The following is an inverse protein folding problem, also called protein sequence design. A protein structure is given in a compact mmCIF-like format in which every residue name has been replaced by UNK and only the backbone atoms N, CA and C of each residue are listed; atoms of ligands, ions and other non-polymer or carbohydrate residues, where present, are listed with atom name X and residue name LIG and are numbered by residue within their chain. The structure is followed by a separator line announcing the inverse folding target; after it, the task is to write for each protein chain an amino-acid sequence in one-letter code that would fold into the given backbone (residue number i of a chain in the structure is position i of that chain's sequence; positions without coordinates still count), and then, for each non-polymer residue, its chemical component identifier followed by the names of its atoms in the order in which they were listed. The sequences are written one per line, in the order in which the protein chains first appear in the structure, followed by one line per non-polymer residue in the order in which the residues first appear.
data_IF_589382302678
#
_entry.id   IF_589382302678
#
_cell.length_a   1.000
_cell.length_b   1.000
_cell.length_c   1.000
_cell.angle_alpha   90.00
_cell.angle_beta   90.00
_cell.angle_gamma   90.00
#
_symmetry.space_group_name_H-M   'P 1'
#
loop_
_entity.id
_entity.type
_entity.pdbx_description
1 polymer ?
#
# COMPACT_ATOMS: atom_id res chain seq x y z
N UNK A 1 0.65 11.86 -36.97
CA UNK A 1 -0.08 10.85 -36.66
C UNK A 1 1.01 9.46 -36.40
N UNK A 2 2.11 10.15 -37.52
CA UNK A 2 3.32 9.38 -37.37
C UNK A 2 4.51 9.89 -36.35
N UNK A 3 4.24 11.10 -36.30
CA UNK A 3 5.31 11.47 -35.08
C UNK A 3 5.02 11.39 -34.01
N UNK A 4 3.35 11.07 -33.36
CA UNK A 4 3.10 10.47 -32.31
C UNK A 4 3.02 9.41 -31.97
N UNK A 5 3.31 8.76 -32.86
CA UNK A 5 3.49 6.78 -32.75
C UNK A 5 5.23 6.81 -32.59
N UNK A 6 5.79 7.48 -33.12
CA UNK A 6 7.47 7.52 -33.05
C UNK A 6 7.68 8.28 -31.54
N UNK A 7 7.10 8.85 -31.31
CA UNK A 7 7.69 9.24 -29.41
C UNK A 7 6.93 8.58 -28.68
N UNK A 8 6.10 8.06 -28.91
CA UNK A 8 5.45 6.65 -27.88
C UNK A 8 6.33 5.33 -27.86
N UNK A 9 6.82 5.11 -29.05
CA UNK A 9 7.57 3.83 -29.18
C UNK A 9 9.41 4.02 -28.34
N UNK A 10 9.94 5.59 -28.38
CA UNK A 10 10.86 5.61 -27.60
C UNK A 10 10.92 6.12 -25.93
N UNK A 11 9.42 6.27 -25.82
CA UNK A 11 9.12 6.11 -24.21
C UNK A 11 8.90 4.36 -23.51
N UNK A 12 8.66 3.88 -23.98
CA UNK A 12 8.47 2.31 -24.07
C UNK A 12 10.25 1.94 -24.11
N UNK A 13 10.71 1.51 -25.16
CA UNK A 13 12.10 1.14 -25.69
C UNK A 13 12.49 1.96 -23.97
N UNK A 14 12.61 3.54 -23.79
CA UNK A 14 13.66 3.86 -22.63
C UNK A 14 13.22 2.94 -21.19
N UNK A 15 11.48 2.96 -21.16
CA UNK A 15 11.22 2.10 -19.98
C UNK A 15 11.71 1.02 -19.96
N UNK A 16 11.75 -0.04 -20.87
CA UNK A 16 12.49 -1.28 -20.69
C UNK A 16 13.96 -1.30 -21.02
N UNK A 17 14.63 -0.84 -21.21
CA UNK A 17 16.28 -0.37 -21.43
C UNK A 17 16.09 0.30 -19.50
N UNK A 18 15.56 0.80 -19.06
CA UNK A 18 15.88 1.32 -18.02
C UNK A 18 15.68 0.56 -17.11
N UNK A 19 14.95 -0.69 -16.82
CA UNK A 19 14.74 -2.05 -16.10
C UNK A 19 15.91 -2.70 -16.64
N UNK A 20 16.40 -2.92 -17.96
CA UNK A 20 17.19 -3.86 -17.77
C UNK A 20 18.90 -2.84 -17.53
N UNK A 21 18.90 -2.04 -17.42
CA UNK A 21 20.13 -1.55 -16.47
C UNK A 21 20.13 -1.73 -15.26
N UNK A 22 18.87 -1.09 -14.35
CA UNK A 22 18.46 -1.98 -13.30
C UNK A 22 18.73 -3.72 -12.79
N UNK A 23 18.56 -4.44 -13.70
CA UNK A 23 18.53 -5.78 -13.78
C UNK A 23 20.26 -6.19 -13.74
N UNK A 24 20.84 -5.47 -14.84
CA UNK A 24 21.96 -6.06 -14.63
C UNK A 24 23.12 -5.30 -13.62
N UNK A 25 22.70 -4.14 -13.33
CA UNK A 25 23.50 -3.20 -11.89
C UNK A 25 23.11 -3.89 -10.37
N UNK A 26 22.17 -5.17 -10.82
CA UNK A 26 21.18 -5.52 -9.38
C UNK A 26 22.36 -6.27 -8.26
N UNK A 27 23.09 -7.01 -8.67
CA UNK A 27 24.32 -7.59 -7.77
C UNK A 27 25.13 -6.96 -7.42
N UNK A 28 25.49 -5.21 -7.92
CA UNK A 28 26.08 -4.01 -7.36
C UNK A 28 25.24 -3.33 -6.37
N UNK A 29 24.05 -2.90 -6.55
CA UNK A 29 23.15 -2.13 -5.83
C UNK A 29 21.95 -2.88 -5.39
N UNK A 30 21.78 -3.24 -4.51
CA UNK A 30 21.06 -4.03 -3.63
C UNK A 30 19.68 -3.13 -3.67
N UNK A 31 19.64 -1.98 -3.68
CA UNK A 31 18.30 -1.29 -3.95
C UNK A 31 17.89 -0.67 -5.20
N UNK A 32 18.15 -1.26 -6.62
CA UNK A 32 18.00 -0.95 -7.87
C UNK A 32 16.53 -1.28 -7.91
N UNK A 33 16.20 -3.27 -7.66
CA UNK A 33 15.34 -3.42 -8.20
C UNK A 33 14.21 -3.75 -7.29
N UNK A 34 14.08 -2.62 -6.28
CA UNK A 34 13.07 -2.20 -5.57
C UNK A 34 12.61 -1.11 -6.61
N UNK A 35 13.35 -0.61 -6.81
CA UNK A 35 13.00 0.93 -8.07
C UNK A 35 12.22 0.38 -8.96
N UNK A 36 13.00 -0.69 -9.48
CA UNK A 36 12.63 -1.34 -10.91
C UNK A 36 10.97 -1.93 -10.50
N UNK A 37 10.75 -2.18 -9.60
CA UNK A 37 9.84 -2.65 -8.83
C UNK A 37 8.27 -1.67 -8.99
N UNK A 38 9.12 -0.75 -8.77
CA UNK A 38 8.04 1.06 -8.60
C UNK A 38 7.48 1.56 -9.78
N UNK A 39 8.50 1.28 -11.10
CA UNK A 39 8.78 2.06 -11.70
C UNK A 39 7.48 0.73 -12.50
N UNK A 40 7.59 -0.66 -12.64
CA UNK A 40 6.44 -1.00 -13.33
C UNK A 40 5.37 -1.08 -12.36
N UNK A 41 5.30 -0.65 -11.11
CA UNK A 41 3.84 -0.01 -10.81
C UNK A 41 3.47 0.53 -11.85
N UNK A 42 3.88 1.72 -11.41
CA UNK A 42 3.32 3.16 -11.98
C UNK A 42 3.22 3.12 -13.56
N UNK A 43 3.87 2.68 -14.48
CA UNK A 43 3.93 2.65 -15.48
C UNK A 43 3.63 1.91 -16.51
N UNK A 44 3.52 0.68 -16.39
CA UNK A 44 2.94 -0.69 -16.72
C UNK A 44 2.28 -0.87 -17.00
N UNK A 45 1.02 0.13 -16.33
CA UNK A 45 -0.41 0.06 -16.69
C UNK A 45 -0.84 1.20 -18.19
N UNK A 46 -0.04 2.25 -18.32
CA UNK A 46 0.24 2.80 -19.11
C UNK A 46 0.16 2.32 -20.77
N UNK A 47 1.69 1.10 -20.56
CA UNK A 47 1.99 0.88 -21.29
C UNK A 47 0.83 -0.34 -21.82
N UNK A 48 0.23 -1.12 -21.21
CA UNK A 48 -1.08 -2.07 -21.10
C UNK A 48 -2.47 -1.32 -22.48
N UNK A 49 -2.10 -0.08 -21.80
CA UNK A 49 -3.39 0.86 -22.76
C UNK A 49 -2.88 1.07 -23.62
N UNK A 50 -1.74 1.36 -24.27
CA UNK A 50 -1.18 2.35 -25.01
C UNK A 50 -0.64 1.05 -25.99
N UNK A 51 0.23 0.25 -26.06
CA UNK A 51 0.60 -1.14 -26.84
C UNK A 51 -0.38 -2.26 -26.73
N UNK A 52 -0.99 -2.60 -25.83
CA UNK A 52 -1.99 -3.69 -25.82
C UNK A 52 -1.00 -4.11 -24.66
N UNK A 53 -1.64 -5.44 -24.33
CA UNK A 53 -0.99 -6.55 -22.94
C UNK A 53 -0.15 -7.18 -23.44
N UNK A 54 0.05 -7.76 -25.00
CA UNK A 54 1.12 -8.51 -25.36
C UNK A 54 2.23 -8.20 -25.26
N UNK A 55 2.65 -6.54 -25.75
CA UNK A 55 4.15 -5.95 -25.97
C UNK A 55 4.05 -5.46 -24.67
N UNK A 56 3.19 -5.30 -23.90
CA UNK A 56 3.49 -4.21 -21.97
C UNK A 56 4.19 -5.78 -21.26
N UNK A 57 4.00 -7.23 -21.57
CA UNK A 57 4.38 -8.42 -21.63
C UNK A 57 5.54 -8.44 -21.51
N UNK A 58 5.89 -8.65 -23.02
CA UNK A 58 7.40 -8.45 -23.34
C UNK A 58 8.24 -7.76 -22.63
N UNK A 59 7.91 -6.57 -22.71
CA UNK A 59 8.44 -5.02 -21.85
C UNK A 59 8.73 -5.30 -20.81
N UNK A 60 8.20 -5.88 -20.26
CA UNK A 60 8.39 -6.26 -19.00
C UNK A 60 8.83 -7.50 -18.67
N UNK A 61 8.64 -8.72 -19.28
CA UNK A 61 9.00 -9.86 -18.98
C UNK A 61 10.83 -9.89 -19.45
N UNK A 62 11.25 -9.73 -20.16
CA UNK A 62 12.58 -9.34 -20.95
C UNK A 62 13.57 -8.64 -20.17
N UNK A 63 13.54 -8.11 -19.13
CA UNK A 63 14.22 -7.41 -17.63
C UNK A 63 14.39 -8.03 -17.04
N UNK A 64 12.98 -8.59 -16.47
CA UNK A 64 12.86 -9.45 -15.58
C UNK A 64 13.23 -10.42 -15.60
N UNK A 65 13.70 -11.63 -16.73
CA UNK A 65 14.44 -12.70 -16.97
C UNK A 65 15.59 -12.47 -16.82
N UNK A 66 16.06 -11.39 -17.25
CA UNK A 66 17.54 -10.97 -16.84
C UNK A 66 17.79 -10.93 -15.49
N UNK A 67 17.20 -10.09 -14.41
CA UNK A 67 17.38 -10.14 -12.97
C UNK A 67 17.21 -11.12 -12.60
N UNK A 68 16.15 -12.42 -13.21
CA UNK A 68 15.89 -13.94 -12.64
C UNK A 68 17.83 -14.29 -12.66
N UNK A 69 18.58 -13.93 -13.87
CA UNK A 69 19.67 -14.75 -14.35
C UNK A 69 20.88 -13.70 -13.14
N UNK A 70 20.67 -12.78 -13.45
CA UNK A 70 21.72 -11.96 -12.93
C UNK A 70 21.72 -11.79 -10.68
N UNK A 71 20.88 -12.00 -10.87
CA UNK A 71 20.43 -12.07 -9.12
C UNK A 71 20.10 -12.97 -8.49
N UNK A 72 18.56 -13.08 -8.89
CA UNK A 72 18.40 -14.66 -8.33
C UNK A 72 16.50 -14.39 -9.25
N UNK A 73 16.24 -15.84 -9.62
CA UNK A 73 14.77 -15.91 -9.79
C UNK A 73 13.82 -15.70 -8.79
N UNK A 74 13.87 -15.50 -7.08
CA UNK A 74 12.99 -15.69 -6.61
C UNK A 74 13.31 -13.84 -6.06
N UNK A 75 13.82 -13.13 -6.33
CA UNK A 75 13.91 -11.47 -6.40
C UNK A 75 13.36 -10.93 -6.99
N UNK A 76 14.04 -11.74 -8.72
CA UNK A 76 12.78 -10.98 -9.57
C UNK A 76 11.40 -11.24 -9.62
N UNK A 77 10.89 -12.75 -8.81
CA UNK A 77 9.61 -12.91 -8.82
C UNK A 77 8.77 -12.03 -7.84
N UNK A 78 9.29 -11.65 -6.71
CA UNK A 78 9.23 -10.48 -5.56
C UNK A 78 8.96 -9.23 -5.90
N UNK A 79 10.33 -8.74 -7.10
CA UNK A 79 10.08 -7.60 -6.91
C UNK A 79 9.78 -7.08 -7.93
N UNK A 80 9.56 -8.30 -8.93
CA UNK A 80 9.30 -7.58 -10.20
C UNK A 80 7.82 -8.00 -11.03
N UNK A 81 8.08 -9.66 -10.45
CA UNK A 81 6.92 -10.44 -11.22
C UNK A 81 6.07 -10.18 -9.93
N UNK A 82 5.36 -9.72 -8.60
CA UNK A 82 4.56 -9.37 -8.40
C UNK A 82 3.57 -7.93 -8.59
N UNK A 83 4.74 -6.84 -8.48
CA UNK A 83 4.27 -5.37 -8.85
C UNK A 83 3.53 -5.64 -10.53
N UNK A 84 4.28 -6.70 -11.00
CA UNK A 84 3.85 -6.41 -12.66
C UNK A 84 2.95 -7.01 -12.78
N UNK A 85 2.41 -7.77 -12.23
CA UNK A 85 0.96 -8.75 -12.09
C UNK A 85 -0.12 -7.93 -11.63
N UNK A 86 0.09 -7.21 -10.63
CA UNK A 86 -0.84 -5.78 -10.35
C UNK A 86 -1.07 -5.27 -11.22
N UNK A 87 -0.17 -4.47 -11.60
CA UNK A 87 -0.08 -3.78 -13.00
C UNK A 87 -0.69 -4.03 -14.10
N UNK A 88 -1.03 -5.43 -14.72
CA UNK A 88 -1.36 -6.14 -15.61
C UNK A 88 -2.58 -5.88 -15.46
N UNK A 89 -3.24 -6.20 -14.17
CA UNK A 89 -4.87 -6.38 -13.78
C UNK A 89 -5.26 -4.80 -13.82
N UNK A 90 -4.66 -4.07 -13.51
CA UNK A 90 -4.85 -2.33 -13.94
C UNK A 90 -4.77 -2.24 -15.47
N UNK A 91 -4.02 -2.43 -15.89
CA UNK A 91 -3.94 -1.67 -17.04
C UNK A 91 -5.04 -2.51 -18.34
N UNK A 92 -5.27 -4.12 -17.93
CA UNK A 92 -6.02 -5.07 -19.03
C UNK A 92 -7.46 -4.13 -18.11
N UNK A 93 -7.62 -3.45 -16.65
CA UNK A 93 -9.12 -2.85 -16.84
C UNK A 93 -9.37 -1.61 -17.44
N UNK A 94 -8.45 -0.81 -17.70
CA UNK A 94 -8.29 0.30 -18.36
C UNK A 94 -8.68 0.30 -19.66
N UNK A 95 -7.58 -1.14 -20.24
CA UNK A 95 -7.99 -1.32 -21.91
C UNK A 95 -9.26 -2.03 -21.88
N UNK A 96 -10.06 -2.42 -21.32
CA UNK A 96 -11.14 -2.38 -21.27
C UNK A 96 -12.46 -1.63 -21.22
N UNK A 97 -11.85 -0.26 -20.72
CA UNK A 97 -12.60 0.91 -20.55
C UNK A 97 -13.78 0.64 -19.16
N UNK A 98 -13.11 -0.37 -17.90
CA UNK A 98 -13.57 -0.65 -16.87
C UNK A 98 -13.32 0.93 -16.10
N UNK A 99 -14.39 1.30 -15.31
CA UNK A 99 -14.49 2.56 -14.32
C UNK A 99 -13.38 1.74 -13.13
N UNK A 100 -12.59 2.85 -12.45
CA UNK A 100 -11.40 2.85 -12.21
C UNK A 100 -12.35 2.57 -10.82
N UNK A 101 -13.18 2.85 -10.29
CA UNK A 101 -13.51 2.46 -8.96
C UNK A 101 -13.83 0.61 -8.92
N UNK A 102 -14.27 0.20 -10.12
CA UNK A 102 -14.56 -1.22 -10.45
C UNK A 102 -13.09 -2.09 -10.14
N UNK A 103 -12.30 -1.59 -11.04
CA UNK A 103 -10.84 -1.81 -11.25
C UNK A 103 -10.26 -1.93 -9.93
N UNK A 104 -9.91 -0.65 -9.07
CA UNK A 104 -9.95 -0.90 -7.68
C UNK A 104 -10.73 -1.71 -7.09
N UNK A 105 -11.96 -1.78 -6.98
CA UNK A 105 -12.49 -3.30 -5.90
C UNK A 105 -11.46 -4.73 -6.27
N UNK A 106 -11.84 -4.48 -7.73
CA UNK A 106 -11.68 -6.35 -8.19
C UNK A 106 -10.02 -6.73 -8.16
N UNK A 107 -9.15 -5.58 -8.16
CA UNK A 107 -7.59 -5.48 -8.39
C UNK A 107 -7.50 -5.93 -6.75
N UNK A 108 -7.75 -5.17 -5.84
CA UNK A 108 -7.11 -4.90 -3.94
C UNK A 108 -8.12 -6.15 -3.91
N UNK A 109 -9.08 -6.65 -4.44
CA UNK A 109 -9.90 -7.84 -3.95
C UNK A 109 -9.05 -9.07 -4.19
N UNK A 110 -9.02 -9.12 -5.70
CA UNK A 110 -8.20 -10.38 -6.66
C UNK A 110 -6.79 -10.72 -5.78
N UNK A 111 -6.17 -9.61 -5.50
CA UNK A 111 -4.62 -9.52 -4.88
C UNK A 111 -4.58 -9.97 -3.23
N UNK A 112 -5.57 -9.42 -2.83
CA UNK A 112 -5.91 -9.83 -1.71
C UNK A 112 -6.58 -11.68 -1.42
N UNK A 113 -7.30 -12.10 -1.77
CA UNK A 113 -7.43 -13.05 -2.31
C UNK A 113 -6.62 -14.52 -2.80
N UNK A 114 -5.81 -13.72 -3.93
CA UNK A 114 -4.74 -14.56 -4.28
C UNK A 114 -3.78 -14.79 -3.03
N UNK A 115 -2.98 -13.35 -2.29
CA UNK A 115 -2.23 -13.63 -1.22
C UNK A 115 -2.70 -14.85 -0.02
N UNK A 116 -3.83 -14.65 0.17
CA UNK A 116 -4.60 -15.43 1.24
C UNK A 116 -4.68 -16.94 0.49
N UNK A 117 -5.40 -17.43 -0.41
CA UNK A 117 -5.04 -18.61 -1.43
C UNK A 117 -3.36 -18.77 -0.98
N UNK A 118 -2.72 -17.75 -1.66
CA UNK A 118 -1.14 -18.59 -1.24
C UNK A 118 -0.74 -18.84 -0.28
N UNK A 119 -0.91 -18.20 0.86
CA UNK A 119 -0.77 -18.63 2.60
C UNK A 119 -0.89 -19.55 2.37
N UNK A 120 -2.94 -20.08 2.62
CA UNK A 120 -3.19 -20.96 2.70
C UNK A 120 -2.81 -22.45 2.14
N UNK A 121 -2.30 -22.38 0.85
CA UNK A 121 -1.72 -22.94 0.46
C UNK A 121 -0.28 -23.50 0.71
N UNK A 122 0.50 -22.62 0.87
CA UNK A 122 1.60 -23.03 1.88
C UNK A 122 1.55 -23.72 3.05
N UNK A 123 0.53 -22.96 3.74
CA UNK A 123 0.27 -24.16 5.39
C UNK A 123 -0.04 -24.93 4.95
N UNK A 124 -0.78 -25.46 3.97
CA UNK A 124 -1.51 -26.55 3.98
C UNK A 124 -0.81 -27.77 3.29
N UNK A 125 -0.22 -27.13 2.38
CA UNK A 125 0.54 -28.14 1.37
C UNK A 125 1.44 -28.35 1.60
N UNK A 126 1.95 -26.80 1.57
CA UNK A 126 3.72 -26.86 1.80
C UNK A 126 3.96 -26.92 3.10
N UNK A 127 3.34 -26.91 3.95
CA UNK A 127 3.35 -27.46 5.39
C UNK A 127 4.59 -26.58 5.96
N UNK A 128 4.36 -25.39 5.50
CA UNK A 128 5.33 -24.21 5.59
C UNK A 128 4.76 -23.48 7.17
N UNK A 129 5.41 -23.44 8.44
CA UNK A 129 4.53 -22.55 9.11
C UNK A 129 5.32 -20.66 9.36
N UNK A 130 4.43 -20.15 8.69
CA UNK A 130 4.61 -19.04 8.11
C UNK A 130 4.57 -18.14 9.17
N UNK A 131 3.57 -18.57 10.24
CA UNK A 131 3.75 -17.83 11.43
C UNK A 131 5.42 -17.64 12.41
N UNK A 132 5.35 -19.14 12.64
CA UNK A 132 6.54 -18.97 13.21
C UNK A 132 8.17 -18.15 12.72
N UNK A 133 8.14 -18.82 11.34
CA UNK A 133 8.83 -18.09 10.50
C UNK A 133 8.64 -16.29 10.08
N UNK A 134 7.60 -15.78 10.08
CA UNK A 134 7.89 -13.89 10.79
C UNK A 134 8.20 -14.20 12.04
N UNK A 135 7.52 -14.79 12.94
CA UNK A 135 8.33 -14.43 14.46
C UNK A 135 9.53 -14.58 14.64
N UNK A 136 10.18 -15.36 13.75
CA UNK A 136 11.84 -15.51 13.78
C UNK A 136 12.11 -14.29 13.12
N UNK A 137 11.85 -13.75 11.77
CA UNK A 137 12.18 -12.68 11.46
C UNK A 137 11.86 -11.32 12.55
N UNK A 138 11.35 -10.83 12.65
CA UNK A 138 11.05 -10.34 13.80
C UNK A 138 11.98 -9.96 15.07
N UNK A 139 12.15 -11.51 15.69
CA UNK A 139 13.20 -11.34 16.64
C UNK A 139 14.64 -11.11 16.64
N UNK A 140 14.67 -12.04 15.29
CA UNK A 140 16.34 -11.40 14.86
C UNK A 140 16.53 -10.08 14.77
N UNK A 141 15.60 -9.40 14.20
CA UNK A 141 15.53 -8.07 14.05
C UNK A 141 15.27 -6.86 14.90
N UNK A 142 14.76 -7.29 15.83
CA UNK A 142 14.86 -6.76 17.41
C UNK A 142 15.84 -6.96 18.01
N UNK A 143 16.13 -7.83 18.28
CA UNK A 143 17.83 -8.76 19.31
C UNK A 143 18.73 -7.61 18.14
N UNK A 144 19.02 -7.47 17.48
CA UNK A 144 19.89 -6.63 16.45
C UNK A 144 20.21 -5.47 16.81
N UNK A 145 18.41 -4.47 16.52
CA UNK A 145 18.21 -3.20 17.31
C UNK A 145 18.62 -2.89 18.71
N UNK A 146 18.79 -4.18 19.46
CA UNK A 146 18.58 -4.23 21.09
C UNK A 146 20.31 -3.95 20.90
N UNK A 147 21.37 -4.95 20.34
CA UNK A 147 22.23 -5.49 20.36
C UNK A 147 22.90 -3.80 19.93
N UNK A 148 22.48 -3.37 18.70
CA UNK A 148 23.28 -2.28 18.32
C UNK A 148 22.79 -0.95 19.73
N UNK A 149 22.00 -1.15 19.69
CA UNK A 149 21.50 0.40 21.25
C UNK A 149 22.45 -0.24 22.37
N UNK A 150 22.48 -1.02 22.38
CA UNK A 150 23.37 -1.45 23.68
C UNK A 150 24.76 -1.45 23.56
N UNK A 151 25.44 -1.81 22.36
CA UNK A 151 26.32 -1.34 21.82
C UNK A 151 27.09 0.33 21.55
N UNK A 152 25.81 1.31 21.04
CA UNK A 152 25.81 2.82 21.01
C UNK A 152 25.54 3.31 22.31
N UNK A 153 25.10 2.68 23.33
CA UNK A 153 24.82 3.41 24.44
C UNK A 153 25.24 2.85 26.16
N UNK A 154 26.23 2.01 26.54
CA UNK A 154 26.51 1.19 27.02
C UNK A 154 26.30 1.49 28.38
N UNK A 155 26.30 2.48 28.80
CA UNK A 155 25.81 3.15 30.18
C UNK A 155 24.90 3.57 30.90
N UNK A 156 23.81 3.79 29.34
CA UNK A 156 22.24 4.20 29.79
C UNK A 156 21.47 3.37 30.65
N UNK A 157 20.63 4.38 31.60
CA UNK A 157 19.86 3.51 32.22
C UNK A 157 18.40 3.25 32.24
N UNK A 158 18.70 3.53 30.39
CA UNK A 158 17.39 3.28 29.28
C UNK A 158 17.10 1.98 28.93
N UNK A 159 18.50 1.07 28.84
CA UNK A 159 18.58 -0.32 28.58
C UNK A 159 17.62 -1.35 28.67
N UNK A 160 17.38 -0.99 30.31
CA UNK A 160 16.12 -1.94 30.79
C UNK A 160 14.18 -1.74 29.75
N UNK A 161 14.05 0.16 29.79
CA UNK A 161 12.88 0.15 29.16
C UNK A 161 13.02 -0.14 27.58
N UNK A 162 14.03 -0.03 26.83
CA UNK A 162 14.30 -0.40 25.74
C UNK A 162 14.17 -1.91 25.33
N UNK A 163 14.74 -2.26 26.68
CA UNK A 163 14.29 -4.06 26.40
C UNK A 163 13.08 -4.64 26.48
N UNK A 164 11.81 -3.83 27.29
CA UNK A 164 10.42 -4.34 27.52
C UNK A 164 9.48 -3.35 26.36
N UNK A 165 10.10 -2.55 25.70
CA UNK A 165 9.72 -1.85 24.65
C UNK A 165 9.35 -2.95 23.62
N UNK A 166 10.98 -3.51 22.99
CA UNK A 166 11.38 -4.05 22.19
C UNK A 166 10.67 -5.49 22.04
N UNK A 167 10.49 -6.10 23.19
CA UNK A 167 9.70 -7.50 24.33
C UNK A 167 8.04 -7.26 23.56
N UNK A 168 7.45 -6.15 23.72
CA UNK A 168 6.31 -5.58 23.46
C UNK A 168 6.30 -5.78 21.30
N UNK A 169 6.53 -4.95 21.05
CA UNK A 169 7.37 -4.87 19.66
C UNK A 169 7.09 -6.43 19.03
N UNK A 170 7.47 -7.77 19.97
CA UNK A 170 8.35 -8.78 18.93
C UNK A 170 6.93 -9.36 19.25
N UNK A 171 5.95 -8.92 19.92
CA UNK A 171 4.95 -9.99 19.91
C UNK A 171 3.42 -9.10 19.53
N UNK A 172 3.63 -7.52 19.04
CA UNK A 172 2.39 -6.85 18.10
C UNK A 172 2.67 -7.17 17.27
N UNK A 173 4.27 -7.17 16.50
CA UNK A 173 4.40 -6.60 15.46
C UNK A 173 4.05 -8.10 14.14
N UNK A 174 4.08 -9.36 14.85
CA UNK A 174 3.22 -10.96 13.95
C UNK A 174 1.90 -10.38 13.77
N UNK A 175 1.37 -10.27 15.03
CA UNK A 175 0.08 -9.53 14.72
C UNK A 175 -0.81 -8.80 13.89
N UNK A 176 0.21 -7.98 13.63
CA UNK A 176 -0.62 -6.72 12.86
C UNK A 176 0.21 -6.53 11.20
N UNK A 177 1.02 -7.71 10.62
CA UNK A 177 1.68 -7.65 9.51
C UNK A 177 0.70 -8.03 8.31
N UNK A 178 -0.68 -9.06 9.05
CA UNK A 178 -1.28 -9.44 7.88
C UNK A 178 -2.16 -8.52 7.41
N UNK A 179 -3.06 -7.37 8.14
CA UNK A 179 -3.91 -6.81 7.53
C UNK A 179 -3.37 -5.28 7.23
N UNK A 180 -1.87 -5.49 7.89
CA UNK A 180 -0.89 -3.83 7.14
C UNK A 180 -0.59 -4.79 5.46
N UNK A 181 -0.25 -5.53 5.23
CA UNK A 181 -0.16 -5.92 4.11
C UNK A 181 -1.25 -5.82 3.24
N UNK A 182 -2.46 -6.28 3.52
CA UNK A 182 -3.75 -6.29 3.22
C UNK A 182 -3.64 -4.73 2.75
N UNK A 183 -3.86 -3.71 3.97
CA UNK A 183 -4.27 -2.15 3.73
C UNK A 183 -3.02 -1.71 2.52
N UNK A 184 -1.40 -1.89 2.62
CA UNK A 184 -0.61 -1.81 2.08
C UNK A 184 -0.80 -2.09 0.06
N UNK A 185 -1.45 -3.41 -0.03
CA UNK A 185 -2.21 -3.71 -1.47
C UNK A 185 -2.89 -2.70 -1.66
N UNK A 186 -4.17 -2.10 -0.65
CA UNK A 186 -5.30 -1.11 -0.82
C UNK A 186 -4.60 0.03 -1.23
N UNK A 187 -3.89 0.79 -0.67
CA UNK A 187 -3.25 2.26 -0.94
C UNK A 187 -2.33 2.03 -2.58
N UNK A 188 -1.63 0.33 -2.46
CA UNK A 188 -0.62 0.61 -4.10
C UNK A 188 -1.58 0.60 -4.97
N UNK A 189 -2.80 0.32 -5.30
CA UNK A 189 -3.85 -0.11 -6.31
C UNK A 189 -4.72 1.32 -6.25
N UNK A 190 -4.82 2.23 -5.10
CA UNK A 190 -4.75 3.48 -5.39
C UNK A 190 -4.25 3.85 -5.64
N UNK A 191 -3.03 3.93 -5.60
CA UNK A 191 -1.96 5.10 -5.91
C UNK A 191 -1.49 4.78 -7.26
N UNK A 192 -1.52 3.59 -7.56
CA UNK A 192 -0.95 3.24 -9.02
C UNK A 192 -2.46 4.02 -9.93
N UNK A 193 -3.82 4.04 -9.88
CA UNK A 193 -4.58 4.60 -10.08
C UNK A 193 -5.10 5.95 -10.38
N UNK A 194 -4.41 6.39 -9.42
CA UNK A 194 -3.88 8.00 -9.09
C UNK A 194 -3.21 8.60 -9.85
N UNK A 195 -1.38 7.77 -10.53
CA UNK A 195 -0.87 7.72 -11.34
C UNK A 195 -1.28 7.54 -12.54
N UNK A 196 -1.57 6.35 -12.87
CA UNK A 196 -2.24 6.00 -14.48
C UNK A 196 -2.99 6.91 -14.79
N UNK A 197 -3.95 6.83 -14.45
CA UNK A 197 -5.35 7.52 -14.78
C UNK A 197 -4.39 9.49 -15.31
N UNK A 198 -3.97 10.20 -14.82
CA UNK A 198 -3.76 11.46 -15.71
C UNK A 198 -3.07 11.68 -16.64
N UNK A 199 -1.56 10.32 -16.69
CA UNK A 199 -0.33 10.19 -17.65
C UNK A 199 -1.29 9.28 -18.96
N UNK A 200 -2.23 8.80 -18.76
CA UNK A 200 -3.48 8.29 -20.09
C UNK A 200 -4.27 9.24 -20.48
N UNK A 201 -4.81 10.23 -19.50
CA UNK A 201 -5.57 11.47 -19.88
C UNK A 201 -4.91 12.63 -20.93
N UNK A 202 -3.47 12.48 -20.33
CA UNK A 202 -2.78 13.29 -21.11
C UNK A 202 -2.79 13.18 -22.35
N UNK A 203 -2.72 12.17 -22.45
CA UNK A 203 -2.33 11.24 -24.10
C UNK A 203 -3.34 11.26 -24.72
N UNK A 204 -4.69 11.63 -24.56
CA UNK A 204 -5.73 11.80 -25.34
C UNK A 204 -7.22 10.63 -25.00
N UNK A 205 -6.22 9.41 -24.11
CA UNK A 205 -6.94 8.32 -23.78
C UNK A 205 -8.63 9.06 -22.68
N UNK A 206 -9.56 8.62 -23.22
CA UNK A 206 -10.96 8.86 -22.44
C UNK A 206 -10.96 7.97 -21.41
N UNK A 207 -10.31 8.41 -20.04
CA UNK A 207 -10.52 7.74 -18.81
C UNK A 207 -11.31 8.26 -17.37
N UNK A 208 -12.37 7.78 -17.36
CA UNK A 208 -12.97 8.41 -16.30
C UNK A 208 -13.03 8.71 -14.84
N UNK A 209 -12.99 9.55 -14.15
CA UNK A 209 -12.49 10.19 -13.44
C UNK A 209 -11.98 9.38 -11.71
N UNK A 210 -11.05 8.81 -11.63
CA UNK A 210 -11.27 8.05 -9.85
C UNK A 210 -11.90 9.37 -9.41
N UNK A 211 -13.31 9.19 -8.44
CA UNK A 211 -13.54 9.98 -7.02
C UNK A 211 -12.36 10.41 -6.40
N UNK A 212 -12.34 11.89 -6.31
CA UNK A 212 -11.23 12.71 -5.67
C UNK A 212 -11.62 12.53 -4.14
N UNK A 213 -10.65 12.17 -3.08
CA UNK A 213 -10.79 11.82 -1.59
C UNK A 213 -11.98 12.35 -1.09
N UNK A 214 -12.06 13.60 -1.30
CA UNK A 214 -12.89 14.83 -0.25
C UNK A 214 -13.97 14.50 -0.40
N UNK A 215 -14.35 13.59 -1.84
CA UNK A 215 -15.88 13.21 -1.50
C UNK A 215 -16.23 11.43 -1.09
N UNK A 216 -15.09 10.64 -0.31
CA UNK A 216 -15.40 9.94 -0.12
C UNK A 216 -16.09 9.92 1.38
N UNK A 217 -16.88 8.86 1.66
CA UNK A 217 -17.70 8.74 2.55
C UNK A 217 -17.51 7.35 3.20
N UNK A 218 -16.77 6.91 4.10
CA UNK A 218 -16.63 5.88 5.12
C UNK A 218 -17.76 5.64 5.72
N UNK A 219 -18.09 4.39 6.16
CA UNK A 219 -19.63 4.00 6.82
C UNK A 219 -18.92 4.40 8.56
N UNK A 220 -20.25 4.69 9.36
CA UNK A 220 -20.54 4.95 10.57
C UNK A 220 -19.98 3.62 10.87
N UNK A 221 -19.93 2.40 10.59
CA UNK A 221 -19.73 1.15 11.14
C UNK A 221 -18.45 1.18 11.17
N UNK A 222 -17.46 1.92 10.94
CA UNK A 222 -15.99 2.45 11.21
C UNK A 222 -16.05 2.11 12.75
N UNK A 223 -16.83 3.47 13.23
CA UNK A 223 -16.25 3.77 14.75
C UNK A 223 -17.04 2.82 15.68
N UNK A 224 -18.17 2.54 15.31
CA UNK A 224 -18.49 0.93 16.03
C UNK A 224 -17.50 -0.42 16.01
N UNK A 225 -16.90 -0.18 14.69
CA UNK A 225 -15.62 -1.01 15.08
C UNK A 225 -14.74 -0.84 15.71
N UNK A 226 -14.41 0.29 16.13
CA UNK A 226 -13.69 1.19 16.61
C UNK A 226 -13.53 0.76 17.91
N UNK A 227 -14.74 1.17 18.49
CA UNK A 227 -15.04 1.07 19.79
C UNK A 227 -15.30 -0.62 20.27
N UNK A 228 -15.72 -1.35 19.35
CA UNK A 228 -16.21 -2.78 19.76
C UNK A 228 -14.29 -3.26 19.69
N UNK A 229 -13.58 -2.97 19.03
CA UNK A 229 -11.87 -3.13 19.25
C UNK A 229 -11.72 -2.72 20.35
N UNK A 230 -11.70 -0.96 20.85
CA UNK A 230 -11.35 -0.95 22.13
C UNK A 230 -11.73 -2.17 23.57
N UNK A 231 -12.99 -2.40 23.24
CA UNK A 231 -13.49 -3.52 24.66
C UNK A 231 -12.86 -4.73 24.24
N UNK A 232 -12.47 -5.28 23.28
CA UNK A 232 -11.98 -6.77 22.71
C UNK A 232 -10.75 -6.62 23.48
N UNK A 233 -10.36 -5.62 23.12
CA UNK A 233 -8.82 -5.00 23.59
C UNK A 233 -8.48 -4.96 25.41
N UNK A 234 -9.62 -4.36 25.86
CA UNK A 234 -9.53 -4.32 27.62
C UNK A 234 -9.62 -5.07 28.19
N UNK A 235 -10.89 -6.50 27.17
CA UNK A 235 -10.81 -7.74 27.82
C UNK A 235 -9.91 -8.75 27.84
N UNK A 236 -9.45 -8.54 26.52
CA UNK A 236 -8.58 -9.55 25.97
C UNK A 236 -7.12 -9.53 26.74
N UNK A 237 -6.61 -8.50 27.43
CA UNK A 237 -5.46 -7.64 28.55
C UNK A 237 -6.08 -8.69 29.92
N UNK A 238 -7.17 -7.83 29.94
CA UNK A 238 -7.55 -7.87 31.67
C UNK A 238 -8.02 -9.60 31.89
N UNK A 239 -8.09 -10.54 31.26
CA UNK A 239 -8.49 -11.93 30.80
C UNK A 239 -7.02 -12.81 30.86
N UNK A 240 -6.03 -11.96 30.31
CA UNK A 240 -5.23 -12.84 29.46
C UNK A 240 -5.74 -13.68 28.30
N UNK A 241 -6.74 -13.57 27.50
CA UNK A 241 -7.68 -14.18 26.17
C UNK A 241 -6.63 -13.29 24.88
N UNK A 242 -5.68 -14.12 24.59
CA UNK A 242 -4.63 -13.89 23.67
C UNK A 242 -5.59 -13.76 21.96
N UNK A 243 -6.39 -14.58 21.69
CA UNK A 243 -7.09 -14.16 20.69
C UNK A 243 -7.89 -12.99 20.23
N UNK A 244 -8.55 -12.60 21.85
CA UNK A 244 -9.51 -11.47 21.45
C UNK A 244 -8.52 -10.54 21.45
N UNK A 245 -7.22 -10.25 21.74
CA UNK A 245 -6.57 -9.43 22.29
C UNK A 245 -6.31 -9.05 20.01
N UNK A 246 -5.35 -10.31 20.27
CA UNK A 246 -4.93 -10.63 18.24
C UNK A 246 -6.23 -9.60 17.24
N UNK A 247 -7.59 -10.36 17.80
CA UNK A 247 -8.78 -9.51 16.59
C UNK A 247 -8.97 -7.87 17.07
N UNK A 248 -9.09 -7.92 18.37
CA UNK A 248 -8.73 -6.13 18.82
C UNK A 248 -7.89 -5.89 18.47
N UNK A 249 -6.74 -5.42 18.16
CA UNK A 249 -5.49 -5.04 17.59
C UNK A 249 -5.75 -4.97 15.80
N UNK A 250 -5.90 -6.07 15.35
CA UNK A 250 -6.67 -5.80 13.98
C UNK A 250 -7.68 -4.96 14.01
N UNK A 251 -8.93 -5.39 14.11
CA UNK A 251 -10.09 -4.53 14.49
C UNK A 251 -9.94 -3.25 14.51
N UNK A 252 -9.20 -2.26 15.58
CA UNK A 252 -8.74 -1.50 16.17
C UNK A 252 -7.71 -0.58 14.49
N UNK A 253 -7.15 -1.38 13.83
CA UNK A 253 -6.18 -0.87 12.98
C UNK A 253 -6.81 -0.95 11.78
N UNK A 254 -7.92 -1.61 11.59
CA UNK A 254 -8.73 -1.12 10.46
C UNK A 254 -9.25 -0.33 10.08
N UNK A 255 -10.30 -0.27 11.67
CA UNK A 255 -11.28 0.87 11.92
C UNK A 255 -10.70 2.28 12.12
N UNK A 256 -9.33 2.38 12.48
CA UNK A 256 -8.20 3.60 12.71
C UNK A 256 -8.17 4.13 11.22
N UNK A 257 -7.74 3.25 10.37
CA UNK A 257 -7.18 3.64 9.23
C UNK A 257 -8.27 3.90 8.30
N UNK A 258 -9.94 3.20 8.33
CA UNK A 258 -10.71 3.68 7.55
C UNK A 258 -11.10 5.31 8.26
N UNK A 259 -11.12 5.57 9.63
CA UNK A 259 -11.86 6.85 10.11
C UNK A 259 -10.16 8.19 9.70
N UNK A 260 -9.44 7.88 9.78
CA UNK A 260 -8.24 8.65 9.41
C UNK A 260 -8.54 8.72 7.89
N UNK A 261 -9.30 8.50 6.77
CA UNK A 261 -9.19 8.71 5.35
C UNK A 261 -10.41 9.55 5.74
N UNK A 262 -11.20 8.88 6.31
CA UNK A 262 -12.87 10.00 6.52
C UNK A 262 -12.16 11.45 6.45
N UNK A 263 -11.21 11.57 7.91
CA UNK A 263 -11.09 12.54 8.21
C UNK A 263 -10.03 13.62 7.63
N UNK A 264 -9.05 12.83 6.66
CA UNK A 264 -8.61 13.23 5.64
C UNK A 264 -9.62 13.78 4.67
N UNK A 265 -10.53 12.92 4.37
CA UNK A 265 -11.73 13.74 3.40
C UNK A 265 -12.27 14.80 3.73
N UNK A 266 -12.51 14.71 4.69
CA UNK A 266 -13.25 15.94 5.16
C UNK A 266 -12.20 17.42 5.61
N UNK A 267 -10.81 16.99 5.92
CA UNK A 267 -9.98 18.11 6.07
C UNK A 267 -9.88 18.52 4.71
N UNK A 268 -10.14 17.67 3.54
CA UNK A 268 -9.73 18.47 2.46
C UNK A 268 -10.95 19.19 2.17
N UNK A 269 -12.07 18.51 1.98
CA UNK A 269 -13.44 19.20 1.79
C UNK A 269 -13.11 20.87 2.41
N UNK A 270 -12.87 20.83 4.00
CA UNK A 270 -13.35 22.08 5.08
C UNK A 270 -11.73 22.92 3.81
N UNK A 271 -11.25 22.80 3.64
CA UNK A 271 -9.93 23.43 2.88
C UNK A 271 -10.13 24.21 1.42
N UNK A 272 -11.00 22.96 0.78
CA UNK A 272 -11.38 23.76 -0.45
C UNK A 272 -12.68 24.31 -0.65
N UNK A 273 -12.94 24.52 0.99
CA UNK A 273 -14.15 25.41 0.86
C UNK A 273 -13.50 27.11 0.82
N UNK A 274 -12.43 26.69 1.63
CA UNK A 274 -11.79 28.00 2.01
C UNK A 274 -10.36 28.80 1.07
N UNK A 275 -10.14 27.92 0.59
CA UNK A 275 -9.06 27.87 -0.51
C UNK A 275 -9.12 27.13 -2.18
N UNK A 276 -8.65 27.60 -3.23
CA UNK A 276 -8.28 26.47 -4.37
C UNK A 276 -7.19 25.78 -3.95
N UNK A 277 -7.44 24.93 -3.78
CA UNK A 277 -6.12 23.34 -2.95
C UNK A 277 -6.11 23.05 -5.15
N UNK A 278 -4.49 23.52 -5.41
CA UNK A 278 -3.63 22.48 -5.71
C UNK A 278 -3.78 21.20 -6.15
N UNK A 279 -3.18 20.60 -7.02
CA UNK A 279 -2.75 18.88 -7.27
C UNK A 279 -1.73 18.63 -6.00
N UNK A 280 -0.39 19.84 -6.03
CA UNK A 280 0.44 19.52 -5.28
C UNK A 280 0.28 19.85 -4.03
N UNK A 281 -0.71 20.77 -3.42
CA UNK A 281 -0.77 20.73 -1.66
C UNK A 281 -2.01 19.72 -1.91
N UNK A 282 -2.27 19.35 -2.06
CA UNK A 282 -3.73 18.19 -2.00
C UNK A 282 -2.87 17.24 -1.58
N UNK A 283 -1.81 17.16 -2.55
CA UNK A 283 -0.64 15.74 -2.43
C UNK A 283 0.22 15.53 -1.43
N UNK A 284 0.84 16.74 -1.19
CA UNK A 284 1.41 17.20 0.42
C UNK A 284 0.44 16.73 1.80
N UNK A 285 -0.59 17.36 1.76
CA UNK A 285 -1.88 16.78 2.85
C UNK A 285 -1.89 15.36 2.70
N UNK A 286 -2.29 14.87 1.85
CA UNK A 286 -1.95 13.45 1.60
C UNK A 286 -0.84 12.23 2.48
N UNK A 287 0.46 12.69 2.15
CA UNK A 287 1.63 12.44 2.48
C UNK A 287 1.67 13.14 3.65
N UNK A 288 1.57 14.40 4.36
CA UNK A 288 1.91 14.35 5.66
C UNK A 288 0.78 13.55 6.57
N UNK A 289 -0.20 13.25 6.06
CA UNK A 289 -1.29 12.26 7.08
C UNK A 289 -0.65 10.81 7.12
N UNK A 290 -0.20 10.65 5.75
CA UNK A 290 0.18 8.86 5.95
C UNK A 290 0.98 8.78 6.31
N UNK A 291 2.59 9.91 6.61
CA UNK A 291 3.93 9.69 7.08
C UNK A 291 4.09 10.32 8.87
N UNK A 292 3.19 11.11 8.85
CA UNK A 292 3.40 12.28 10.21
C UNK A 292 2.28 11.89 11.46
N UNK A 293 3.07 11.12 12.15
CA UNK A 293 1.84 10.98 13.51
C UNK A 293 1.25 11.90 13.57
N UNK A 294 1.18 13.45 14.11
CA UNK A 294 0.58 13.87 14.67
C UNK A 294 -1.00 14.24 13.48
N UNK A 295 -0.46 14.82 12.06
CA UNK A 295 -1.65 14.35 11.38
C UNK A 295 -2.17 13.32 11.20
N UNK A 296 -1.99 11.87 11.38
CA UNK A 296 -2.62 11.03 11.65
C UNK A 296 -3.64 10.92 12.86
N UNK A 297 -3.03 11.49 13.51
CA UNK A 297 -3.86 11.63 15.14
C UNK A 297 -5.10 13.09 14.52
N UNK A 298 -4.42 14.42 14.15
CA UNK A 298 -5.88 14.80 13.62
C UNK A 298 -6.68 14.35 12.89
N UNK A 299 -5.74 13.70 11.52
CA UNK A 299 -7.31 13.04 10.61
C UNK A 299 -7.98 12.43 11.30
N UNK A 300 -7.56 11.54 12.36
CA UNK A 300 -8.63 10.45 13.33
C UNK A 300 -9.73 11.38 13.84
N UNK A 301 -9.32 12.48 14.75
CA UNK A 301 -10.51 13.53 15.34
C UNK A 301 -11.23 13.88 14.33
N UNK A 302 -10.91 14.40 13.38
CA UNK A 302 -11.56 14.96 12.26
C UNK A 302 -12.96 13.96 11.36
N UNK A 303 -11.91 13.05 11.73
CA UNK A 303 -12.81 11.59 11.14
C UNK A 303 -13.56 11.21 12.25
N UNK A 304 -13.86 11.43 13.21
CA UNK A 304 -14.84 10.62 14.22
C UNK A 304 -16.05 11.80 14.48
N UNK A 305 -15.26 13.38 13.85
CA UNK A 305 -16.55 14.55 14.06
C UNK A 305 -17.23 14.78 12.73
N UNK A 306 -16.84 13.80 12.17
CA UNK A 306 -17.56 14.20 10.19
C UNK A 306 -18.45 12.95 10.59
N UNK A 307 -17.98 11.66 10.68
CA UNK A 307 -19.15 10.29 10.62
C UNK A 307 -20.10 10.87 11.64
N UNK A 308 -19.87 11.43 13.02
CA UNK A 308 -21.04 11.57 14.02
C UNK A 308 -21.86 12.40 13.46
N UNK A 309 -21.34 13.45 13.03
CA UNK A 309 -22.24 14.62 13.06
C UNK A 309 -22.87 15.12 12.03
N UNK A 310 -22.49 14.07 11.09
CA UNK A 310 -22.75 14.10 9.24
C UNK A 310 -22.43 15.35 9.07
N UNK A 311 -21.23 16.36 9.27
CA UNK A 311 -21.38 17.45 8.68
C UNK A 311 -21.61 17.42 7.63
N UNK A 312 -20.95 16.88 6.27
CA UNK A 312 -20.64 16.70 5.02
C UNK A 312 -22.13 16.34 4.12
N UNK A 313 -22.72 15.80 4.67
CA UNK A 313 -24.14 14.95 4.40
C UNK A 313 -25.48 15.96 4.40
N UNK A 314 -24.82 16.54 5.76
CA UNK A 314 -26.06 17.62 6.77
C UNK A 314 -25.88 18.89 5.26
N UNK A 315 -24.88 19.29 4.74
CA UNK A 315 -24.70 20.52 3.84
C UNK A 315 -24.83 20.20 2.04
N UNK A 316 -24.38 18.97 2.12
CA UNK A 316 -24.90 18.47 0.39
C UNK A 316 -25.98 18.83 0.04
N UNK A 317 -27.05 18.29 1.11
CA UNK A 317 -28.17 18.17 1.14
C UNK A 317 -29.13 19.59 1.05
N UNK A 318 -28.66 20.83 1.80
CA UNK A 318 -29.02 21.82 1.82
C UNK A 318 -28.68 23.08 -0.21
#
# INVERSE_FOLDING_TARGET
MEQTRAGYWTAAIFFAALLLIMALLAPLVPGLPFIGGLILIFYLPVLCVQYGLAVALILAAGPALVLAFMASPVLAALQWGIPAAASFAVGAGYSRHVAPVRIFGFVTGGIIALSLLSCLGLIVIGQVPLYDMLQQIVNEAADEAVAYYIQSNPASAQIIAVHQEVEMLKKAIPVMVPLQICLGILMTVYLQIRVTQPLLARKGYDIPPFPPIRLWEIPRAMVYLYILAMVMKYWGTSRHIDWLNMMAVNADQLASFFICIEGLAFMLYLLQHRFVLKSATQAMIVILVLFVPIFQIAAFIFGLADMLLNYRKKREAM
#
